data_IF_388743502940
#
_entry.id   IF_388743502940
#
_cell.length_a   1.000
_cell.length_b   1.000
_cell.length_c   1.000
_cell.angle_alpha   90.00
_cell.angle_beta   90.00
_cell.angle_gamma   90.00
#
_symmetry.space_group_name_H-M   'P 1'
#
loop_
_entity.id
_entity.type
_entity.pdbx_description
1 polymer ?
#
# COMPACT_ATOMS: atom_id res chain seq x y z
N UNK A 1 3.90 -3.52 19.65
CA UNK A 1 3.85 -2.23 18.88
C UNK A 1 2.30 -1.70 19.15
N UNK A 2 1.51 -2.13 18.75
CA UNK A 2 -0.09 -2.11 19.39
C UNK A 2 -0.27 -1.53 20.53
N UNK A 3 -0.36 -2.33 21.35
CA UNK A 3 -0.17 -1.79 22.73
C UNK A 3 0.63 -0.32 23.52
N UNK A 4 1.64 -0.44 22.94
CA UNK A 4 2.82 0.38 23.34
C UNK A 4 1.92 1.96 22.50
N UNK A 5 1.26 1.70 21.27
CA UNK A 5 0.98 3.02 20.72
C UNK A 5 -0.46 3.45 21.70
N UNK A 6 -1.20 2.62 22.15
CA UNK A 6 -2.19 2.96 22.92
C UNK A 6 -1.85 3.44 24.35
N UNK A 7 -1.18 2.72 24.86
CA UNK A 7 -0.63 3.30 25.73
C UNK A 7 0.02 4.53 26.13
N UNK A 8 0.43 5.02 24.65
CA UNK A 8 1.11 6.63 24.62
C UNK A 8 0.26 7.57 24.50
N UNK A 9 -0.33 8.54 25.08
CA UNK A 9 -1.46 9.76 24.72
C UNK A 9 -0.49 10.69 23.75
N UNK A 10 0.73 10.73 24.32
CA UNK A 10 1.11 12.13 23.29
C UNK A 10 1.15 10.84 21.69
N UNK A 11 1.23 9.74 21.53
CA UNK A 11 1.55 9.58 20.10
C UNK A 11 0.34 9.62 19.57
N UNK A 12 -1.20 9.23 20.25
CA UNK A 12 -2.42 8.48 20.00
C UNK A 12 -2.55 10.39 19.54
N UNK A 13 -2.68 11.43 20.53
CA UNK A 13 -2.84 12.66 20.05
C UNK A 13 -2.07 13.18 19.00
N UNK A 14 -0.72 13.20 18.29
CA UNK A 14 -0.25 13.63 17.72
C UNK A 14 -0.47 12.87 16.30
N UNK A 15 -0.87 11.49 16.29
CA UNK A 15 -1.70 10.87 14.73
C UNK A 15 -2.93 11.61 14.60
N UNK A 16 -4.06 11.95 15.82
CA UNK A 16 -4.89 12.74 15.56
C UNK A 16 -4.74 13.83 14.96
N UNK A 17 -3.84 14.47 15.20
CA UNK A 17 -3.60 16.15 14.88
C UNK A 17 -3.21 16.05 13.91
N UNK A 18 -2.42 16.08 13.30
CA UNK A 18 -1.22 15.15 11.47
C UNK A 18 -2.87 14.58 10.94
N UNK A 19 -3.71 14.00 11.24
CA UNK A 19 -4.46 13.50 10.50
C UNK A 19 -5.80 14.30 10.41
N UNK A 20 -5.93 14.87 11.08
CA UNK A 20 -6.81 16.21 11.21
C UNK A 20 -6.35 17.52 9.92
N UNK A 21 -5.09 17.74 10.54
CA UNK A 21 -4.67 18.83 9.81
C UNK A 21 -4.71 18.53 8.37
N UNK A 22 -4.16 17.25 7.89
CA UNK A 22 -3.94 16.33 6.28
C UNK A 22 -5.97 16.93 5.80
N UNK A 23 -6.55 15.80 6.78
CA UNK A 23 -8.40 16.41 6.31
C UNK A 23 -8.32 17.46 6.06
N UNK A 24 -8.04 18.68 6.53
CA UNK A 24 -8.71 20.14 6.95
C UNK A 24 -7.83 20.64 6.26
N UNK A 25 -6.65 20.95 5.76
CA UNK A 25 -5.69 21.38 4.66
C UNK A 25 -4.83 21.04 4.10
N UNK A 26 -5.49 19.87 3.56
CA UNK A 26 -4.43 18.97 2.16
C UNK A 26 -4.44 19.96 1.12
N UNK A 27 -5.36 20.95 0.36
CA UNK A 27 -5.16 21.34 -0.28
C UNK A 27 -3.60 22.54 -0.52
N UNK A 28 -3.29 22.55 0.75
CA UNK A 28 -2.02 23.61 0.88
C UNK A 28 -0.69 22.49 1.05
N UNK A 29 -1.28 21.57 1.58
CA UNK A 29 0.29 20.43 2.09
C UNK A 29 0.81 20.25 0.55
N UNK A 30 2.18 20.42 0.35
CA UNK A 30 3.36 20.03 -0.51
C UNK A 30 4.02 18.98 -0.22
N UNK A 31 5.54 19.35 0.19
CA UNK A 31 6.44 18.75 0.66
C UNK A 31 6.06 17.68 2.26
N UNK A 32 5.23 18.40 3.37
CA UNK A 32 4.68 17.84 4.29
C UNK A 32 3.40 16.52 3.85
N UNK A 33 3.68 16.23 2.38
CA UNK A 33 2.88 14.92 2.35
C UNK A 33 3.58 13.65 2.47
N UNK A 34 5.16 13.37 2.52
CA UNK A 34 6.01 13.08 3.51
C UNK A 34 6.22 12.82 4.86
N UNK A 35 6.04 13.58 5.33
CA UNK A 35 5.51 13.38 7.21
C UNK A 35 4.38 12.38 7.69
N UNK A 36 3.31 13.14 6.22
CA UNK A 36 1.92 12.38 6.59
C UNK A 36 2.07 10.79 6.12
N UNK A 37 2.29 10.37 5.06
CA UNK A 37 2.85 9.04 4.75
C UNK A 37 3.96 8.36 5.62
N UNK A 38 4.43 8.87 6.65
CA UNK A 38 5.49 8.49 7.23
C UNK A 38 4.97 8.28 8.36
N UNK A 39 4.20 8.59 8.98
CA UNK A 39 3.09 8.47 10.30
C UNK A 39 2.01 7.27 9.54
N UNK A 40 1.76 7.32 8.46
CA UNK A 40 0.71 5.92 7.82
C UNK A 40 1.81 4.95 7.57
N UNK A 41 3.17 4.63 7.38
CA UNK A 41 4.42 3.86 7.27
C UNK A 41 4.56 3.33 8.82
N UNK A 42 4.31 4.14 9.82
CA UNK A 42 4.52 3.46 11.41
C UNK A 42 3.26 3.25 11.49
N UNK A 43 2.38 3.27 11.43
CA UNK A 43 0.68 2.64 11.34
C UNK A 43 0.71 1.24 10.81
N UNK A 44 1.39 1.02 9.53
CA UNK A 44 1.29 -0.26 8.92
C UNK A 44 1.91 -1.24 9.91
N UNK A 45 3.52 -0.54 10.04
CA UNK A 45 4.32 -1.48 10.50
C UNK A 45 4.33 -1.96 12.13
N UNK A 46 3.16 -0.77 12.60
CA UNK A 46 2.22 -1.57 14.17
C UNK A 46 0.94 -2.44 13.45
N UNK A 47 0.70 -2.55 12.37
CA UNK A 47 -0.46 -3.37 12.00
C UNK A 47 -1.90 -2.83 12.33
N UNK A 48 -1.80 -1.78 12.47
CA UNK A 48 -2.90 -0.88 12.82
C UNK A 48 -3.82 -0.32 12.00
N UNK A 49 -3.45 -0.04 10.90
CA UNK A 49 -4.14 0.35 9.72
C UNK A 49 -5.49 -0.47 9.56
N UNK A 50 -6.70 0.04 9.16
CA UNK A 50 -7.67 -0.26 8.21
C UNK A 50 -7.64 -1.48 7.21
N UNK A 51 -8.24 -2.63 7.34
CA UNK A 51 -8.41 -3.41 6.47
C UNK A 51 -8.61 -2.91 4.72
N UNK A 52 -9.30 -1.81 4.66
CA UNK A 52 -9.20 -1.28 3.11
C UNK A 52 -7.66 -0.46 2.87
N UNK A 53 -6.98 0.15 3.76
CA UNK A 53 -5.71 0.29 3.25
C UNK A 53 -4.29 -0.81 3.01
N UNK A 54 -4.97 -2.13 3.79
CA UNK A 54 -3.87 -2.82 3.28
C UNK A 54 -4.23 -4.08 2.57
N UNK A 55 -5.61 -3.83 2.04
CA UNK A 55 -6.31 -5.02 1.06
C UNK A 55 -5.76 -4.36 -0.12
N UNK A 56 -5.48 -4.43 -1.53
CA UNK A 56 -5.45 -4.52 -2.76
C UNK A 56 -6.47 -5.48 -3.71
N UNK A 57 -6.89 -5.43 -4.70
CA UNK A 57 -7.31 -6.04 -5.43
C UNK A 57 -6.26 -6.83 -6.61
N UNK A 58 -6.75 -7.89 -6.82
CA UNK A 58 -6.07 -8.80 -7.62
C UNK A 58 -7.26 -10.09 -8.37
N UNK A 59 -6.60 -10.30 -9.04
CA UNK A 59 -7.40 -10.94 -10.18
C UNK A 59 -7.24 -12.56 -10.23
N UNK A 60 -6.46 -12.67 -9.15
CA UNK A 60 -6.20 -14.68 -9.21
C UNK A 60 -6.62 -14.53 -7.80
N UNK A 61 -6.60 -14.27 -6.29
CA UNK A 61 -7.50 -14.12 -5.20
C UNK A 61 -8.98 -14.40 -5.46
N UNK A 62 -9.86 -15.99 -5.03
CA UNK A 62 -10.96 -15.83 -5.40
C UNK A 62 -11.87 -14.63 -4.14
N UNK A 63 -11.78 -14.22 -3.29
CA UNK A 63 -12.30 -13.00 -3.12
C UNK A 63 -11.90 -11.87 -3.77
N UNK A 64 -11.28 -11.50 -4.39
CA UNK A 64 -11.00 -10.34 -5.74
C UNK A 64 -9.59 -9.25 -4.92
N UNK A 65 -9.38 -9.83 -3.40
CA UNK A 65 -8.69 -9.01 -2.95
C UNK A 65 -7.22 -9.93 -2.28
N UNK A 66 -6.06 -9.30 -2.24
CA UNK A 66 -4.75 -9.93 -1.50
C UNK A 66 -4.40 -8.97 -0.36
N UNK A 67 -4.61 -9.65 0.87
CA UNK A 67 -3.51 -8.88 2.11
C UNK A 67 -2.19 -8.21 1.79
N UNK A 68 -1.77 -7.07 2.00
CA UNK A 68 -0.89 -6.42 1.91
C UNK A 68 0.60 -6.80 2.82
N UNK A 69 -0.31 -7.35 4.50
CA UNK A 69 0.41 -7.17 5.82
C UNK A 69 1.28 -8.88 5.35
N UNK A 70 2.17 -9.08 4.66
CA UNK A 70 2.64 -10.44 5.12
C UNK A 70 3.21 -10.76 6.40
N UNK A 71 2.59 -11.91 6.90
CA UNK A 71 3.29 -12.87 7.87
C UNK A 71 4.47 -13.34 7.57
N UNK A 72 5.33 -12.79 8.64
CA UNK A 72 6.67 -14.10 8.70
C UNK A 72 6.65 -14.98 8.96
N UNK A 73 6.53 -15.83 7.46
CA UNK A 73 6.88 -17.53 8.21
C UNK A 73 8.18 -17.63 8.87
N UNK A 74 7.83 -17.58 9.95
CA UNK A 74 8.91 -18.08 11.36
C UNK A 74 8.60 -20.10 10.89
N UNK A 75 9.59 -20.07 10.13
CA UNK A 75 9.76 -21.70 10.13
C UNK A 75 9.93 -22.54 11.35
N UNK A 76 9.06 -22.46 12.55
CA UNK A 76 8.94 -23.04 13.57
C UNK A 76 7.78 -24.33 13.39
N UNK A 77 8.54 -25.35 13.40
CA UNK A 77 7.99 -27.03 13.63
C UNK A 77 6.38 -26.75 14.11
N UNK A 78 5.58 -27.67 13.09
CA UNK A 78 4.31 -28.25 13.09
C UNK A 78 4.16 -28.32 14.61
N UNK A 79 2.79 -27.81 15.13
CA UNK A 79 2.05 -28.26 16.18
C UNK A 79 0.51 -28.30 15.91
N UNK A 80 -0.09 -29.03 15.91
CA UNK A 80 -1.48 -29.13 15.59
C UNK A 80 -2.30 -28.57 16.74
N UNK A 81 -2.86 -27.80 16.72
CA UNK A 81 -4.03 -27.36 17.47
C UNK A 81 -5.15 -26.58 16.95
N UNK A 82 -6.25 -26.37 16.64
CA UNK A 82 -7.92 -26.55 16.96
C UNK A 82 -8.34 -25.11 16.30
N UNK A 83 -10.16 -25.25 16.30
CA UNK A 83 -10.40 -24.59 15.48
C UNK A 83 -10.98 -23.42 16.05
N UNK A 84 -10.54 -22.84 16.58
CA UNK A 84 -10.47 -21.70 17.07
C UNK A 84 -8.87 -20.56 17.49
N UNK A 85 -8.21 -20.89 16.08
CA UNK A 85 -6.87 -20.00 16.01
C UNK A 85 -7.19 -18.87 14.89
N UNK A 86 -8.24 -18.87 14.41
CA UNK A 86 -8.73 -17.56 13.28
C UNK A 86 -9.06 -16.00 13.61
N UNK A 87 -9.33 -16.52 15.39
CA UNK A 87 -9.98 -15.36 16.20
C UNK A 87 -8.83 -14.85 16.36
N UNK A 88 -7.22 -15.17 16.98
CA UNK A 88 -6.75 -15.12 17.56
C UNK A 88 -5.34 -14.85 16.56
N UNK A 89 -5.27 -15.03 15.98
CA UNK A 89 -4.47 -14.68 14.69
C UNK A 89 -4.64 -13.00 14.65
N UNK A 90 -5.31 -12.78 14.37
CA UNK A 90 -5.18 -11.01 14.45
C UNK A 90 -5.35 -10.11 15.80
N UNK A 91 -5.33 -10.81 17.09
CA UNK A 91 -4.48 -10.34 18.13
C UNK A 91 -3.11 -10.51 18.53
N UNK A 92 -2.73 -11.53 17.83
CA UNK A 92 -1.46 -12.09 18.50
C UNK A 92 0.05 -11.43 17.58
N UNK A 93 -0.14 -10.82 16.59
CA UNK A 93 0.47 -10.45 15.92
C UNK A 93 2.12 -9.30 15.74
N UNK A 94 2.15 -8.95 17.37
CA UNK A 94 2.60 -7.74 17.78
C UNK A 94 3.96 -8.85 18.75
N UNK A 95 4.06 -9.51 19.25
CA UNK A 95 5.04 -10.02 20.42
C UNK A 95 5.97 -10.86 19.20
N UNK A 96 7.42 -10.60 19.36
CA UNK A 96 8.34 -11.44 18.81
C UNK A 96 8.62 -12.86 20.37
N UNK A 97 8.63 -13.58 20.07
CA UNK A 97 8.93 -14.46 20.64
C UNK A 97 9.40 -14.65 22.04
N UNK A 98 8.31 -14.43 23.11
CA UNK A 98 8.64 -15.14 23.98
C UNK A 98 7.06 -15.39 25.35
N UNK A 99 6.59 -16.49 25.47
CA UNK A 99 5.55 -16.59 26.44
C UNK A 99 3.79 -16.01 25.75
N UNK A 100 3.54 -16.70 25.24
CA UNK A 100 2.14 -16.98 24.95
C UNK A 100 1.00 -16.19 26.23
N UNK A 101 1.20 -15.01 26.87
CA UNK A 101 0.67 -14.27 27.68
C UNK A 101 -0.37 -13.69 27.13
N UNK A 102 -1.86 -14.17 27.41
CA UNK A 102 -3.10 -13.76 26.94
C UNK A 102 -2.75 -12.09 27.61
N UNK A 103 -3.69 -11.31 26.62
CA UNK A 103 -3.00 -9.81 27.27
C UNK A 103 -3.57 -9.54 28.01
N UNK A 104 -3.12 -8.92 29.29
CA UNK A 104 -3.19 -8.23 30.48
C UNK A 104 -4.61 -7.68 30.53
N UNK A 105 -5.30 -7.48 31.79
CA UNK A 105 -6.82 -6.51 30.85
C UNK A 105 -6.37 -4.89 30.43
N UNK A 106 -4.95 -4.54 31.69
CA UNK A 106 -4.78 -3.10 30.93
C UNK A 106 -4.04 -2.92 29.05
N UNK A 107 -3.66 -4.72 28.86
CA UNK A 107 -3.13 -4.53 27.80
C UNK A 107 -4.31 -4.47 26.32
N UNK A 108 -5.48 -5.30 27.06
CA UNK A 108 -6.91 -5.15 26.32
C UNK A 108 -7.37 -3.46 26.34
N UNK A 109 -7.23 -2.62 27.57
CA UNK A 109 -7.59 -1.31 27.25
C UNK A 109 -6.68 -0.75 26.55
N UNK A 110 -5.74 -0.92 26.51
CA UNK A 110 -4.22 -0.05 25.35
C UNK A 110 -4.75 -0.14 24.31
N UNK A 111 -5.08 -1.39 23.55
CA UNK A 111 -5.50 -2.21 22.23
C UNK A 111 -6.45 -1.08 21.72
N UNK A 112 -7.70 -1.24 22.66
CA UNK A 112 -9.36 -0.21 22.21
C UNK A 112 -8.72 1.13 22.28
N UNK A 113 -8.08 1.54 22.78
CA UNK A 113 -7.18 3.06 23.21
C UNK A 113 -7.29 3.13 21.23
N UNK A 114 -5.78 2.05 21.13
CA UNK A 114 -5.31 2.51 19.97
C UNK A 114 -6.24 2.29 18.94
N UNK A 115 -7.33 1.75 18.79
CA UNK A 115 -8.49 1.77 17.72
C UNK A 115 -9.03 2.36 17.55
N UNK A 116 -9.58 2.93 18.51
CA UNK A 116 -10.49 4.12 19.00
C UNK A 116 -9.46 5.71 18.29
N UNK A 117 -8.30 5.84 18.47
CA UNK A 117 -7.36 6.85 17.66
C UNK A 117 -7.31 6.04 16.26
N UNK A 118 -6.72 5.25 16.08
CA UNK A 118 -7.15 4.90 13.82
C UNK A 118 -8.23 5.16 13.89
N UNK A 119 -9.57 4.50 14.19
CA UNK A 119 -11.05 5.25 13.62
C UNK A 119 -11.26 6.56 13.62
N UNK A 120 -10.73 7.32 14.46
CA UNK A 120 -10.92 8.72 14.75
C UNK A 120 -9.96 9.31 13.69
N UNK A 121 -8.51 8.70 13.41
CA UNK A 121 -7.95 9.44 11.94
C UNK A 121 -8.32 9.51 10.55
N UNK A 122 -9.92 8.68 10.70
CA UNK A 122 -10.38 8.61 9.33
C UNK A 122 -9.55 7.69 8.10
N UNK A 123 -8.35 7.30 7.95
CA UNK A 123 -7.47 7.23 7.03
C UNK A 123 -7.68 6.85 5.66
N UNK A 124 -8.92 6.34 5.25
CA UNK A 124 -9.47 5.99 4.41
C UNK A 124 -9.59 7.20 3.73
N UNK A 125 -10.09 8.26 4.07
CA UNK A 125 -10.69 9.83 3.88
C UNK A 125 -9.13 10.28 2.95
N UNK A 126 -8.02 10.28 3.40
CA UNK A 126 -6.77 10.19 2.73
C UNK A 126 -7.09 9.84 1.22
N UNK A 127 -7.66 9.02 0.66
CA UNK A 127 -7.22 8.75 -0.32
C UNK A 127 -8.38 9.09 -0.95
N UNK A 128 -10.11 8.32 -0.23
CA UNK A 128 -11.10 8.80 -1.35
C UNK A 128 -11.84 9.93 -1.57
N UNK A 129 -11.01 11.29 -0.35
CA UNK A 129 -10.70 12.77 -0.79
C UNK A 129 -10.00 13.10 -1.17
N UNK A 130 -8.88 12.73 -1.92
CA UNK A 130 -7.74 12.86 -3.07
C UNK A 130 -8.12 13.76 -3.95
N UNK A 131 -9.55 13.27 -4.72
CA UNK A 131 -10.61 13.49 -5.29
C UNK A 131 -10.18 15.23 -5.74
N UNK A 132 -10.66 15.83 -4.28
CA UNK A 132 -11.11 17.12 -4.07
C UNK A 132 -9.56 18.50 -4.29
N UNK A 133 -8.53 17.16 -3.83
CA UNK A 133 -7.28 17.95 -3.58
C UNK A 133 -6.99 19.30 -5.19
N UNK A 134 -6.43 20.24 -4.55
CA UNK A 134 -6.02 20.97 -5.67
C UNK A 134 -5.07 20.53 -6.30
N UNK A 135 -4.82 20.78 -7.79
CA UNK A 135 -3.99 20.20 -8.35
C UNK A 135 -2.28 20.07 -8.11
N UNK A 136 -2.18 21.28 -7.27
CA UNK A 136 -0.42 20.89 -6.85
C UNK A 136 -0.41 20.54 -5.37
N UNK A 137 -1.53 20.39 -5.01
CA UNK A 137 -0.99 19.37 -3.73
C UNK A 137 -1.49 17.86 -4.02
N UNK A 138 -2.03 17.78 -4.70
CA UNK A 138 -2.29 16.37 -5.38
C UNK A 138 -1.00 15.99 -6.03
N UNK A 139 -0.20 16.68 -6.77
CA UNK A 139 1.11 16.33 -7.64
C UNK A 139 2.29 16.23 -6.34
N UNK A 140 2.16 16.73 -5.69
CA UNK A 140 2.80 16.77 -4.06
C UNK A 140 3.06 15.61 -3.30
N UNK A 141 1.31 15.27 -3.21
CA UNK A 141 1.19 13.57 -3.07
C UNK A 141 1.49 12.71 -3.36
N UNK A 142 1.22 12.45 -5.00
CA UNK A 142 1.68 11.09 -6.05
C UNK A 142 3.56 11.38 -5.73
N UNK A 143 4.19 12.84 -5.70
CA UNK A 143 5.77 12.85 -6.02
C UNK A 143 6.49 11.95 -4.01
N UNK A 144 4.90 12.44 -3.26
CA UNK A 144 5.24 11.53 -2.37
C UNK A 144 5.64 10.00 -1.64
N UNK A 145 4.09 9.59 -2.64
CA UNK A 145 3.58 8.42 -2.91
C UNK A 145 5.15 7.80 -3.80
N UNK A 146 5.18 8.47 -4.88
CA UNK A 146 6.10 7.45 -5.56
C UNK A 146 7.36 7.46 -4.99
N UNK A 147 8.23 8.81 -4.23
CA UNK A 147 9.30 8.65 -3.47
C UNK A 147 9.14 7.37 -2.00
N UNK A 148 8.32 7.35 -1.58
CA UNK A 148 7.48 6.27 -0.46
C UNK A 148 7.31 4.95 -1.53
N UNK A 149 7.45 4.74 -2.47
CA UNK A 149 7.27 3.12 -3.46
C UNK A 149 8.50 2.71 -3.92
N UNK A 150 9.73 3.68 -3.60
CA UNK A 150 10.68 3.07 -4.57
C UNK A 150 11.06 1.79 -4.66
N UNK A 151 12.22 1.42 -5.56
CA UNK A 151 13.19 0.42 -5.45
C UNK A 151 14.37 -0.06 -4.71
N UNK A 152 14.77 -0.88 -4.80
CA UNK A 152 16.31 -1.13 -3.87
C UNK A 152 17.21 0.52 -4.09
N UNK A 153 17.36 0.36 -5.44
CA UNK A 153 18.07 1.51 -6.09
C UNK A 153 17.93 2.87 -5.31
N UNK A 154 16.20 2.96 -5.03
CA UNK A 154 16.27 4.34 -4.65
C UNK A 154 16.29 4.85 -3.41
N UNK A 155 16.21 3.35 -2.59
CA UNK A 155 16.63 3.12 -1.01
C UNK A 155 18.18 3.49 -0.52
N UNK A 156 19.04 2.81 -1.18
CA UNK A 156 20.52 3.19 -1.50
C UNK A 156 20.49 4.33 -1.79
N UNK A 157 20.43 4.92 -2.64
CA UNK A 157 20.58 6.55 -3.05
C UNK A 157 20.09 7.46 -1.67
N UNK A 158 19.02 7.16 -0.93
CA UNK A 158 18.51 7.86 -0.04
C UNK A 158 18.99 7.48 1.48
N UNK A 159 19.90 6.06 1.62
CA UNK A 159 20.96 5.98 2.64
C UNK A 159 19.96 5.25 3.92
N UNK A 160 18.39 4.97 3.09
CA UNK A 160 17.50 3.67 3.98
C UNK A 160 17.35 2.31 3.63
N UNK A 161 17.33 1.80 4.81
CA UNK A 161 16.54 -0.21 4.27
C UNK A 161 15.83 -0.24 3.48
N UNK A 162 16.04 -0.83 2.56
CA UNK A 162 15.22 -1.40 1.41
C UNK A 162 14.02 -1.81 2.02
N UNK A 163 12.80 -2.12 1.80
CA UNK A 163 11.88 -2.96 2.15
C UNK A 163 10.67 -3.49 1.32
N UNK A 164 10.79 -4.55 0.49
CA UNK A 164 10.03 -4.98 -0.53
C UNK A 164 8.43 -4.64 0.07
N UNK A 165 7.54 -5.00 1.38
CA UNK A 165 6.65 -4.48 1.73
C UNK A 165 6.05 -3.30 2.09
N UNK A 166 6.81 -2.48 2.21
CA UNK A 166 7.24 -0.68 2.44
C UNK A 166 6.53 -0.70 0.96
N UNK A 167 7.70 -0.77 0.03
CA UNK A 167 7.68 -0.68 -1.53
C UNK A 167 5.92 -0.93 -2.23
N UNK A 168 5.42 -2.60 -2.25
CA UNK A 168 4.27 -2.65 -2.63
C UNK A 168 3.28 -2.15 -1.78
N UNK A 169 2.99 -1.83 -0.35
CA UNK A 169 2.05 -1.04 0.05
C UNK A 169 1.82 0.35 -0.26
N UNK A 170 3.20 1.28 -0.44
CA UNK A 170 2.74 2.69 -1.01
C UNK A 170 2.67 2.51 -2.80
N UNK A 171 3.17 1.62 -3.63
CA UNK A 171 2.44 1.38 -4.47
C UNK A 171 1.04 1.04 -4.96
N UNK A 172 0.24 -0.01 -3.72
CA UNK A 172 -1.07 -0.04 -3.72
C UNK A 172 -1.28 1.42 -3.17
N UNK A 173 -1.11 2.14 -2.13
CA UNK A 173 -1.53 3.60 -2.00
C UNK A 173 -1.46 4.96 -3.28
N UNK A 174 -0.51 4.69 -4.12
CA UNK A 174 -0.78 5.30 -5.68
C UNK A 174 -1.40 4.86 -6.05
N UNK A 175 -1.64 3.67 -6.62
CA UNK A 175 -2.55 3.20 -7.36
C UNK A 175 -4.01 3.54 -7.22
N UNK A 176 -4.16 3.53 -5.38
CA UNK A 176 -5.58 3.77 -5.52
C UNK A 176 -5.66 5.31 -5.16
N UNK A 177 -4.98 6.56 -5.24
CA UNK A 177 -4.92 7.48 -5.05
C UNK A 177 -4.94 8.08 -6.91
N UNK A 178 -4.88 7.48 -7.38
CA UNK A 178 -4.52 7.86 -9.31
C UNK A 178 -5.86 6.81 -9.67
N UNK A 179 -6.65 6.22 -9.13
CA UNK A 179 -7.73 5.85 -9.33
C UNK A 179 -8.76 7.12 -8.92
N UNK A 180 -8.65 7.11 -7.94
CA UNK A 180 -9.87 8.21 -7.68
C UNK A 180 -9.73 9.77 -8.25
N UNK A 181 -8.45 9.98 -8.80
CA UNK A 181 -8.25 11.38 -9.23
C UNK A 181 -8.19 10.70 -10.98
N UNK A 182 -8.88 9.82 -11.54
CA UNK A 182 -9.13 9.53 -12.49
C UNK A 182 -9.68 10.96 -13.87
N UNK A 183 -10.18 11.52 -13.01
CA UNK A 183 -10.82 12.46 -14.02
C UNK A 183 -9.43 13.24 -14.27
N UNK A 184 -8.61 13.73 -13.45
CA UNK A 184 -7.73 14.79 -13.95
C UNK A 184 -6.53 14.08 -14.14
N UNK A 185 -6.14 12.81 -14.29
CA UNK A 185 -5.21 11.99 -14.23
C UNK A 185 -3.91 12.60 -15.22
N UNK A 186 -4.43 12.89 -16.48
CA UNK A 186 -3.30 13.16 -17.28
C UNK A 186 -2.55 14.20 -16.48
N UNK A 187 -2.75 15.37 -15.79
CA UNK A 187 -1.24 15.84 -14.83
C UNK A 187 -0.62 15.14 -14.65
N UNK A 188 -0.67 14.09 -13.58
CA UNK A 188 0.52 13.00 -12.82
C UNK A 188 0.29 11.78 -13.81
N UNK A 189 -0.18 11.29 -15.21
CA UNK A 189 0.19 10.22 -15.91
C UNK A 189 1.44 9.97 -15.98
N UNK A 190 2.39 10.83 -16.63
CA UNK A 190 3.43 10.43 -16.62
C UNK A 190 4.35 9.80 -15.36
N UNK A 191 4.29 10.58 -14.37
CA UNK A 191 5.17 10.48 -12.96
C UNK A 191 4.94 9.21 -12.61
N UNK A 192 3.49 8.75 -13.00
CA UNK A 192 2.98 7.44 -12.21
C UNK A 192 3.46 6.03 -13.10
N UNK A 193 3.49 6.46 -14.19
CA UNK A 193 3.63 5.57 -15.60
C UNK A 193 5.47 5.45 -15.39
N UNK A 194 6.06 6.46 -15.40
CA UNK A 194 7.21 6.24 -15.19
C UNK A 194 7.86 5.47 -14.09
N UNK A 195 7.21 5.80 -13.18
CA UNK A 195 7.28 4.95 -11.93
C UNK A 195 7.18 3.51 -11.85
N UNK A 196 6.12 3.41 -12.24
CA UNK A 196 5.83 1.57 -12.69
C UNK A 196 6.88 0.74 -13.67
N UNK A 197 7.01 1.76 -14.23
CA UNK A 197 8.04 1.12 -15.09
C UNK A 197 9.88 0.60 -14.13
N UNK A 198 10.31 1.81 -13.93
CA UNK A 198 11.00 1.54 -12.74
C UNK A 198 10.80 0.53 -11.40
N UNK A 199 10.10 0.71 -11.00
CA UNK A 199 9.61 -0.48 -10.23
C UNK A 199 9.38 -2.11 -10.46
N UNK A 200 8.98 -1.53 -12.02
CA UNK A 200 8.63 -2.98 -12.69
C UNK A 200 9.64 -3.83 -12.93
N UNK A 201 10.63 -2.86 -13.80
CA UNK A 201 12.26 -3.33 -14.38
C UNK A 201 12.88 -3.52 -12.85
N UNK A 202 13.06 -2.60 -12.05
CA UNK A 202 14.17 -2.87 -10.93
C UNK A 202 13.30 -4.41 -10.39
N UNK A 203 12.37 -4.54 -9.94
CA UNK A 203 12.24 -5.70 -8.93
C UNK A 203 12.43 -7.29 -9.59
N UNK A 204 12.20 -6.65 -11.38
CA UNK A 204 12.57 -8.28 -12.37
C UNK A 204 14.12 -8.19 -12.43
N UNK A 205 14.64 -7.64 -12.26
CA UNK A 205 16.30 -7.59 -12.08
C UNK A 205 16.56 -8.01 -11.04
N UNK A 206 16.01 -7.82 -10.01
CA UNK A 206 16.80 -7.98 -8.64
C UNK A 206 15.96 -9.19 -7.77
N UNK A 207 15.25 -9.97 -8.95
CA UNK A 207 14.33 -11.36 -7.81
C UNK A 207 12.88 -11.30 -7.21
N UNK A 208 12.58 -9.90 -7.36
CA UNK A 208 11.58 -9.32 -6.21
C UNK A 208 10.14 -9.70 -6.73
N UNK A 209 9.56 -10.68 -6.57
CA UNK A 209 8.46 -11.62 -7.27
C UNK A 209 7.32 -10.80 -6.80
N UNK A 210 6.91 -10.53 -5.66
CA UNK A 210 5.72 -9.88 -5.29
C UNK A 210 5.69 -8.35 -5.78
N UNK A 211 6.68 -7.89 -5.54
CA UNK A 211 6.82 -5.98 -6.40
C UNK A 211 6.30 -6.38 -7.89
N UNK A 212 6.83 -7.52 -8.34
CA UNK A 212 6.57 -7.93 -9.71
C UNK A 212 5.16 -8.03 -9.81
N UNK A 213 4.50 -8.81 -8.84
CA UNK A 213 3.30 -9.17 -9.61
C UNK A 213 2.21 -8.06 -9.07
N UNK A 214 2.43 -7.35 -8.18
CA UNK A 214 2.11 -6.02 -7.93
C UNK A 214 1.80 -5.15 -9.08
N UNK A 215 2.88 -4.67 -9.27
CA UNK A 215 3.70 -3.68 -10.49
C UNK A 215 2.49 -4.06 -11.49
N UNK A 216 2.09 -5.63 -12.01
CA UNK A 216 1.83 -6.30 -13.28
C UNK A 216 0.18 -5.75 -12.89
N UNK A 217 -0.40 -6.47 -12.27
CA UNK A 217 -1.88 -6.24 -11.74
C UNK A 217 -2.14 -4.61 -11.41
N UNK A 218 -0.99 -3.67 -10.55
CA UNK A 218 -1.52 -2.37 -10.81
C UNK A 218 -1.40 -1.59 -12.05
N UNK A 219 -0.63 -2.10 -13.24
CA UNK A 219 -0.36 -1.32 -14.10
C UNK A 219 -1.67 -1.76 -14.84
N UNK A 220 -2.59 -3.06 -15.00
CA UNK A 220 -3.22 -3.77 -15.57
C UNK A 220 -4.89 -3.54 -15.27
N UNK A 221 -5.07 -2.77 -13.75
CA UNK A 221 -5.92 -2.04 -12.79
C UNK A 221 -6.00 -0.86 -13.39
N UNK A 222 -5.17 0.06 -13.59
CA UNK A 222 -5.05 1.32 -13.85
C UNK A 222 -5.50 1.32 -15.48
N UNK A 223 -5.12 0.60 -16.54
CA UNK A 223 -5.31 0.32 -17.75
C UNK A 223 -6.87 -0.45 -17.56
N UNK A 224 -7.69 -1.27 -17.18
CA UNK A 224 -9.08 -1.09 -17.08
C UNK A 224 -9.78 0.55 -16.68
N UNK A 225 -9.52 0.84 -15.60
CA UNK A 225 -10.07 1.83 -15.32
C UNK A 225 -9.87 3.42 -16.22
N UNK A 226 -8.56 3.33 -17.12
CA UNK A 226 -8.06 4.88 -17.56
C UNK A 226 -8.50 4.53 -19.36
N UNK A 227 -8.59 3.11 -19.75
CA UNK A 227 -9.04 2.65 -21.38
C UNK A 227 -9.95 3.36 -21.55
N UNK A 228 -10.80 3.65 -20.62
CA UNK A 228 -12.34 4.03 -20.94
C UNK A 228 -12.63 5.22 -21.34
N UNK A 229 -11.40 6.44 -21.14
CA UNK A 229 -11.54 7.57 -21.64
C UNK A 229 -10.92 7.70 -23.09
N UNK A 230 -11.09 8.44 -24.07
CA UNK A 230 -10.85 7.90 -25.12
C UNK A 230 -9.20 9.09 -25.20
N UNK A 231 -9.13 10.20 -24.54
CA UNK A 231 -7.59 10.91 -24.32
C UNK A 231 -6.89 10.17 -23.82
N UNK A 232 -6.70 9.17 -23.16
CA UNK A 232 -6.00 8.79 -22.11
C UNK A 232 -5.81 7.00 -22.77
N UNK A 233 -6.70 6.48 -23.65
CA UNK A 233 -6.36 5.44 -24.28
C UNK A 233 -5.25 5.24 -25.03
N UNK A 234 -4.57 5.54 -25.61
CA UNK A 234 -3.47 5.55 -26.87
C UNK A 234 -2.65 5.71 -25.40
N UNK A 235 -1.96 6.22 -24.66
CA UNK A 235 -1.17 6.16 -23.36
C UNK A 235 -1.03 5.06 -22.85
N UNK A 236 -2.37 5.04 -22.30
CA UNK A 236 -2.44 3.79 -21.00
C UNK A 236 -2.13 2.20 -22.32
N UNK A 237 -2.62 2.28 -23.28
CA UNK A 237 -2.07 1.31 -24.07
C UNK A 237 -0.75 1.22 -24.60
N UNK A 238 0.19 2.13 -24.51
CA UNK A 238 1.24 2.56 -25.02
C UNK A 238 1.90 1.74 -23.76
N UNK A 239 1.72 2.49 -22.69
CA UNK A 239 2.48 1.53 -21.06
C UNK A 239 2.05 -0.21 -20.97
N UNK A 240 1.73 -0.65 -21.38
CA UNK A 240 1.16 -2.02 -21.63
C UNK A 240 2.01 -2.91 -22.34
N UNK A 241 2.66 -2.07 -23.54
CA UNK A 241 4.50 -2.47 -23.50
C UNK A 241 5.24 -2.98 -22.87
N UNK A 242 5.60 -2.17 -21.42
CA UNK A 242 6.32 -2.59 -20.52
C UNK A 242 6.16 -4.10 -20.67
N UNK A 243 5.19 -5.22 -20.31
CA UNK A 243 4.92 -5.89 -20.18
C UNK A 243 5.95 -7.30 -21.01
N UNK A 244 6.03 -6.67 -22.31
CA UNK A 244 6.81 -7.18 -23.32
C UNK A 244 8.25 -7.20 -23.25
N UNK A 245 9.05 -6.49 -22.46
CA UNK A 245 10.14 -6.44 -21.80
C UNK A 245 10.40 -7.40 -20.48
N UNK A 246 9.29 -7.91 -20.20
CA UNK A 246 9.92 -8.91 -19.18
C UNK A 246 10.36 -9.91 -19.84
N UNK A 247 11.65 -10.51 -19.02
CA UNK A 247 12.06 -11.83 -19.42
C UNK A 247 11.09 -12.82 -19.50
N UNK A 248 11.25 -13.79 -20.21
CA UNK A 248 10.09 -15.39 -20.51
C UNK A 248 9.68 -15.63 -19.34
N UNK A 249 11.18 -15.97 -18.22
CA UNK A 249 10.55 -16.64 -16.75
C UNK A 249 9.70 -15.62 -15.75
N UNK A 250 9.84 -14.10 -15.50
CA UNK A 250 8.89 -13.68 -15.17
C UNK A 250 8.04 -12.98 -15.34
N UNK A 251 7.56 -13.66 -17.41
CA UNK A 251 6.04 -13.01 -17.64
C UNK A 251 5.93 -14.48 -17.57
N UNK A 252 6.17 -15.60 -17.50
CA UNK A 252 5.66 -17.12 -17.17
C UNK A 252 5.23 -17.11 -15.68
N UNK A 253 5.68 -16.45 -14.88
CA UNK A 253 5.31 -16.13 -13.52
C UNK A 253 3.73 -15.31 -13.46
N UNK A 254 4.40 -14.02 -13.59
CA UNK A 254 2.61 -13.28 -13.80
C UNK A 254 1.15 -13.81 -15.14
N UNK A 255 2.03 -14.45 -15.41
CA UNK A 255 1.24 -14.69 -17.08
C UNK A 255 -0.45 -15.33 -16.50
N UNK A 256 -1.06 -15.59 -15.57
CA UNK A 256 -1.84 -15.53 -15.15
C UNK A 256 -2.47 -14.36 -14.49
N UNK A 257 -1.92 -13.34 -14.10
CA UNK A 257 -2.40 -12.07 -13.72
C UNK A 257 -2.50 -11.13 -14.90
N UNK A 258 -1.64 -11.58 -15.94
CA UNK A 258 -2.30 -10.75 -17.47
C UNK A 258 -2.66 -11.46 -17.96
N UNK A 259 -2.95 -12.45 -17.73
CA UNK A 259 -4.31 -13.21 -18.72
C UNK A 259 -5.42 -12.69 -18.14
N UNK A 260 -5.83 -12.62 -16.96
CA UNK A 260 -7.03 -12.37 -16.32
C UNK A 260 -7.42 -10.41 -16.53
N UNK A 261 -6.26 -10.07 -16.46
CA UNK A 261 -6.38 -8.67 -16.36
C UNK A 261 -6.62 -7.82 -17.80
N UNK A 262 -5.61 -8.35 -19.09
CA UNK A 262 -5.87 -8.57 -20.01
C UNK A 262 -7.58 -8.67 -20.72
N UNK A 263 -8.34 -9.89 -19.98
CA UNK A 263 -9.92 -10.70 -20.21
C UNK A 263 -10.45 -9.12 -19.65
N UNK A 264 -9.79 -9.01 -18.40
CA UNK A 264 -11.20 -7.99 -18.31
C UNK A 264 -11.27 -6.28 -18.89
N UNK A 265 -9.77 -6.40 -19.85
CA UNK A 265 -9.64 -5.40 -20.47
C UNK A 265 -10.64 -4.85 -21.85
N UNK A 266 -10.67 -6.04 -22.30
CA UNK A 266 -11.71 -6.84 -23.99
C UNK A 266 -13.00 -6.49 -23.37
#
# INVERSE_FOLDING_TARGET
LTISFGGNPKACLAANTVFNLAHRHGDIIREGWKNVLDCVLQLYRCKLLPKILVEAEDFIELTGKISLVREEIQLSQKTETGLLSSIYSYISLGSEISNHRVPSPEDQDNIRTAQACIRDCHLEQLITESKFLRSDSLHELVKALIHASYGPEGHVSLGTSYNEDTAVFFLELLLKVVIQNRDRVNSIWQYVRDHIYTLLMGAAACDHHFLVERSVVGLLRLAIRLMRREDMSPVVLQSLRMLLLLKASTLSRVARQVSYGLYELL
#
